data_IF_051704638726
#
_entry.id   IF_051704638726
#
_cell.length_a   1.000
_cell.length_b   1.000
_cell.length_c   1.000
_cell.angle_alpha   90.00
_cell.angle_beta   90.00
_cell.angle_gamma   90.00
#
_symmetry.space_group_name_H-M   'P 1'
#
loop_
_entity.id
_entity.type
_entity.pdbx_description
1 polymer ?
#
# COMPACT_ATOMS: atom_id res chain seq x y z
N UNK A 1 0.82 -19.96 18.38
CA UNK A 1 0.09 -19.19 17.93
C UNK A 1 -0.58 -19.19 16.75
N UNK A 2 0.11 -18.43 15.51
CA UNK A 2 -0.13 -18.99 14.18
C UNK A 2 -0.10 -21.08 13.93
N UNK A 3 0.82 -21.43 14.56
CA UNK A 3 0.57 -22.81 14.03
C UNK A 3 -0.14 -23.84 14.87
N UNK A 4 -0.88 -22.86 15.87
CA UNK A 4 -2.07 -23.93 16.88
C UNK A 4 -3.16 -23.36 15.80
N UNK A 5 -3.30 -22.45 15.60
CA UNK A 5 -4.32 -21.75 14.32
C UNK A 5 -4.65 -23.21 13.31
N UNK A 6 -3.54 -23.37 12.52
CA UNK A 6 -2.73 -23.65 11.22
C UNK A 6 -3.68 -25.05 11.71
N UNK A 7 -3.10 -26.03 12.66
CA UNK A 7 -3.20 -27.00 13.36
C UNK A 7 -4.82 -27.57 13.46
N UNK A 8 -5.49 -26.65 14.19
CA UNK A 8 -6.66 -26.73 14.08
C UNK A 8 -7.60 -26.89 13.40
N UNK A 9 -7.58 -25.95 12.43
CA UNK A 9 -8.56 -25.25 11.31
C UNK A 9 -7.87 -26.36 10.06
N UNK A 10 -6.31 -26.27 9.52
CA UNK A 10 -5.79 -26.49 8.35
C UNK A 10 -5.69 -28.04 8.57
N UNK A 11 -4.64 -28.21 9.23
CA UNK A 11 -3.45 -30.13 8.92
C UNK A 11 -4.20 -30.53 9.33
N UNK A 12 -5.58 -30.83 10.30
CA UNK A 12 -6.16 -31.41 11.24
C UNK A 12 -7.25 -32.34 10.34
N UNK A 13 -8.14 -31.01 9.70
CA UNK A 13 -8.62 -31.04 8.40
C UNK A 13 -8.23 -31.88 7.76
N UNK A 14 -7.50 -31.49 6.86
CA UNK A 14 -6.68 -32.23 5.71
C UNK A 14 -5.83 -33.31 5.97
N UNK A 15 -5.22 -33.71 7.51
CA UNK A 15 -4.63 -35.03 7.62
C UNK A 15 -5.88 -36.08 7.53
N UNK A 16 -7.00 -35.65 8.18
CA UNK A 16 -8.70 -36.53 8.15
C UNK A 16 -9.01 -36.75 6.83
N UNK A 17 -8.72 -35.85 5.86
CA UNK A 17 -8.68 -36.26 4.09
C UNK A 17 -8.39 -37.17 3.81
N UNK A 18 -6.61 -36.49 3.54
CA UNK A 18 -5.65 -37.22 2.45
C UNK A 18 -5.27 -38.71 3.21
N UNK A 19 -5.08 -38.58 4.47
CA UNK A 19 -4.43 -39.95 5.45
C UNK A 19 -3.19 -40.43 5.15
N UNK A 20 -2.45 -39.06 4.36
CA UNK A 20 -0.81 -39.45 3.83
C UNK A 20 -0.04 -37.97 4.68
N UNK A 21 -0.51 -37.34 5.76
CA UNK A 21 0.12 -36.65 6.62
C UNK A 21 -0.37 -36.98 7.64
N UNK A 22 1.51 -37.66 8.02
CA UNK A 22 1.78 -38.62 9.48
C UNK A 22 2.34 -37.26 10.30
N UNK A 23 3.04 -36.30 10.11
CA UNK A 23 3.46 -35.16 11.27
C UNK A 23 2.80 -34.03 11.33
N UNK A 24 2.58 -33.70 12.80
CA UNK A 24 1.61 -32.63 13.41
C UNK A 24 2.64 -31.21 12.94
N UNK A 25 2.09 -30.13 12.27
CA UNK A 25 2.66 -29.22 12.05
C UNK A 25 3.76 -28.41 13.42
N UNK A 26 4.61 -28.65 13.17
CA UNK A 26 6.14 -28.23 14.16
C UNK A 26 5.90 -26.65 15.12
N UNK A 27 6.02 -26.73 16.27
CA UNK A 27 6.07 -25.37 17.02
C UNK A 27 7.14 -24.36 16.47
N UNK A 28 6.68 -23.14 15.74
CA UNK A 28 8.15 -22.65 15.28
C UNK A 28 8.90 -21.84 16.20
N UNK A 29 9.12 -22.84 17.46
CA UNK A 29 9.26 -22.42 18.81
C UNK A 29 9.35 -20.70 18.89
N UNK A 30 8.32 -20.30 18.61
CA UNK A 30 7.93 -18.50 19.07
C UNK A 30 7.91 -18.28 20.43
N UNK A 31 7.34 -19.19 21.21
CA UNK A 31 7.75 -19.40 23.15
C UNK A 31 8.51 -18.96 23.19
N UNK A 32 9.69 -20.13 22.79
CA UNK A 32 11.22 -19.74 23.16
C UNK A 32 11.96 -18.27 22.83
N UNK A 33 11.33 -17.60 21.47
CA UNK A 33 11.44 -16.35 21.21
C UNK A 33 11.04 -15.32 22.29
N UNK A 34 9.92 -15.28 22.29
CA UNK A 34 8.88 -14.37 23.13
C UNK A 34 9.37 -14.65 24.91
N UNK A 35 10.09 -15.65 25.33
CA UNK A 35 11.22 -16.07 26.48
C UNK A 35 12.13 -15.30 26.55
N UNK A 36 12.63 -15.02 25.19
CA UNK A 36 14.22 -14.67 25.42
C UNK A 36 14.18 -13.11 25.20
N UNK A 37 12.57 -12.43 24.85
CA UNK A 37 12.59 -10.87 24.93
C UNK A 37 12.38 -11.01 26.21
N UNK A 38 11.61 -11.60 26.91
CA UNK A 38 11.12 -11.40 28.48
C UNK A 38 11.94 -11.23 29.24
N UNK A 39 13.13 -11.81 29.04
CA UNK A 39 14.40 -12.22 30.01
C UNK A 39 15.87 -11.13 29.53
N UNK A 40 15.27 -10.09 28.21
CA UNK A 40 15.97 -9.25 27.75
C UNK A 40 15.37 -7.99 28.67
N UNK A 41 13.73 -7.59 28.63
CA UNK A 41 13.21 -6.92 29.25
C UNK A 41 13.34 -6.70 30.82
N UNK A 42 13.69 -8.07 31.47
CA UNK A 42 13.38 -7.71 32.73
C UNK A 42 14.56 -7.98 33.65
N UNK A 43 15.70 -8.59 32.85
CA UNK A 43 16.98 -9.00 33.41
C UNK A 43 18.38 -8.47 32.92
N UNK A 44 18.25 -6.94 31.92
CA UNK A 44 19.45 -6.88 31.61
C UNK A 44 19.65 -4.83 32.19
N UNK A 45 20.26 -4.88 33.13
CA UNK A 45 20.32 -3.64 33.90
C UNK A 45 21.73 -2.94 33.69
N UNK A 46 22.37 -3.18 32.71
CA UNK A 46 23.65 -2.85 32.41
C UNK A 46 24.33 -2.95 31.30
N UNK A 47 25.53 -1.99 30.36
CA UNK A 47 25.87 -2.58 29.43
C UNK A 47 26.16 -3.53 28.72
N UNK A 48 26.69 -4.40 29.87
CA UNK A 48 28.00 -5.75 29.67
C UNK A 48 26.86 -6.58 29.47
N UNK A 49 25.72 -6.64 30.14
CA UNK A 49 24.61 -7.55 29.97
C UNK A 49 23.97 -7.40 28.45
N UNK A 50 23.60 -5.86 28.38
CA UNK A 50 23.53 -5.75 26.71
C UNK A 50 24.20 -6.01 26.04
N UNK A 51 25.16 -5.92 25.89
CA UNK A 51 25.70 -6.60 24.53
C UNK A 51 26.08 -7.91 24.60
N UNK A 52 26.11 -8.40 25.81
CA UNK A 52 25.82 -10.41 25.76
C UNK A 52 24.73 -10.53 25.18
N UNK A 53 23.65 -10.10 25.65
CA UNK A 53 22.21 -10.02 25.21
C UNK A 53 21.50 -10.19 23.59
N UNK A 54 22.15 -8.93 23.49
CA UNK A 54 22.43 -8.37 22.10
C UNK A 54 23.03 -9.66 21.12
N UNK A 55 24.02 -9.66 21.67
CA UNK A 55 24.67 -11.28 20.64
C UNK A 55 24.02 -12.16 20.74
N UNK A 56 23.12 -12.97 21.61
CA UNK A 56 22.63 -14.23 21.83
C UNK A 56 21.15 -14.08 21.29
N UNK A 57 20.32 -12.49 20.85
CA UNK A 57 19.11 -12.51 20.17
C UNK A 57 19.69 -12.34 19.29
N UNK A 58 21.22 -12.00 18.31
CA UNK A 58 21.21 -11.83 17.15
C UNK A 58 21.15 -13.35 16.60
N UNK A 59 21.75 -13.78 17.57
CA UNK A 59 21.98 -15.37 17.01
C UNK A 59 21.36 -16.09 16.64
N UNK A 60 20.17 -15.96 18.40
CA UNK A 60 18.72 -16.72 17.87
C UNK A 60 17.57 -15.93 16.92
N UNK A 61 17.46 -15.20 16.75
CA UNK A 61 16.83 -14.24 15.36
C UNK A 61 17.84 -15.12 14.29
N UNK A 62 18.47 -15.37 14.04
CA UNK A 62 19.00 -15.85 12.77
C UNK A 62 18.63 -17.30 12.69
N UNK A 63 18.89 -18.32 13.70
CA UNK A 63 18.30 -19.12 13.65
C UNK A 63 17.15 -19.52 13.20
N UNK A 64 15.96 -18.85 14.20
CA UNK A 64 14.35 -18.52 14.03
C UNK A 64 14.09 -18.30 12.34
N UNK A 65 14.79 -17.32 12.08
CA UNK A 65 14.43 -16.80 10.68
C UNK A 65 14.82 -17.88 9.81
N UNK A 66 16.43 -18.31 9.55
CA UNK A 66 16.26 -19.86 8.90
C UNK A 66 15.62 -21.02 9.06
N UNK A 67 14.91 -21.18 9.90
CA UNK A 67 13.79 -21.89 10.14
C UNK A 67 12.11 -21.47 9.74
N UNK A 68 11.94 -20.59 9.78
CA UNK A 68 10.56 -20.30 9.92
C UNK A 68 10.41 -20.00 8.39
N UNK A 69 11.48 -19.13 7.90
CA UNK A 69 10.83 -19.07 6.39
C UNK A 69 10.65 -20.45 5.37
N UNK A 70 11.52 -21.14 5.50
CA UNK A 70 11.50 -22.83 4.32
C UNK A 70 9.82 -23.30 4.96
N UNK A 71 9.75 -23.38 6.30
CA UNK A 71 8.48 -23.86 6.65
C UNK A 71 7.42 -22.63 6.16
N UNK A 72 7.36 -21.73 6.06
CA UNK A 72 6.03 -21.05 5.56
C UNK A 72 6.52 -21.13 4.12
N UNK A 73 7.10 -21.51 3.43
CA UNK A 73 7.24 -21.82 2.10
C UNK A 73 6.51 -23.40 2.08
N UNK A 74 7.35 -24.41 2.67
CA UNK A 74 6.48 -25.64 2.32
C UNK A 74 5.23 -25.77 2.87
N UNK A 75 4.15 -24.45 3.18
CA UNK A 75 2.90 -24.68 3.58
C UNK A 75 2.70 -24.16 2.14
N UNK A 76 3.00 -23.42 1.73
CA UNK A 76 2.29 -22.53 0.27
C UNK A 76 2.66 -23.46 -0.97
N UNK A 77 3.70 -24.18 -0.70
CA UNK A 77 4.11 -24.70 -1.72
C UNK A 77 3.91 -26.12 -2.44
N UNK A 78 3.40 -27.22 -0.77
CA UNK A 78 2.89 -28.77 -0.70
C UNK A 78 1.47 -28.19 -0.10
N UNK A 79 1.09 -27.54 1.13
CA UNK A 79 0.21 -27.72 1.75
C UNK A 79 -1.36 -27.32 0.82
N UNK A 80 -0.92 -26.13 0.26
CA UNK A 80 -1.88 -25.75 -0.23
C UNK A 80 -2.42 -26.33 -1.80
N UNK A 81 -1.57 -26.79 -2.22
CA UNK A 81 -1.87 -27.92 -3.25
C UNK A 81 -2.42 -28.90 -3.03
N UNK A 82 -2.95 -29.40 -1.90
CA UNK A 82 -3.01 -30.54 -1.35
C UNK A 82 -4.80 -30.16 -0.59
N UNK A 83 -4.86 -28.68 -0.33
CA UNK A 83 -6.10 -28.64 0.06
C UNK A 83 -6.92 -28.13 -0.77
N UNK A 84 -6.53 -27.81 -2.50
CA UNK A 84 -7.06 -27.42 -3.28
C UNK A 84 -7.31 -29.11 -4.01
N UNK A 85 -6.64 -30.45 -3.57
CA UNK A 85 -7.21 -31.61 -4.29
C UNK A 85 -7.78 -32.24 -3.53
N UNK A 86 -8.04 -31.79 -1.94
CA UNK A 86 -8.70 -33.20 -1.19
C UNK A 86 -10.18 -31.51 -0.79
N UNK A 87 -10.10 -30.82 -0.91
CA UNK A 87 -11.82 -29.67 -0.52
C UNK A 87 -11.92 -29.04 -1.90
N UNK A 88 -13.29 -28.93 -1.83
CA UNK A 88 -13.93 -27.82 -2.88
C UNK A 88 -13.42 -26.39 -2.24
N UNK A 89 -14.04 -25.51 -3.46
CA UNK A 89 -13.92 -24.10 -3.58
C UNK A 89 -14.14 -23.76 -2.69
N UNK A 90 -15.78 -23.80 -2.21
CA UNK A 90 -16.13 -23.00 -1.24
C UNK A 90 -16.11 -23.51 0.04
N UNK A 91 -15.55 -25.40 0.18
CA UNK A 91 -15.25 -25.55 1.68
C UNK A 91 -13.91 -24.32 2.40
N UNK A 92 -12.65 -24.87 1.02
CA UNK A 92 -11.26 -23.78 1.05
C UNK A 92 -11.68 -22.06 1.82
N UNK A 93 -13.16 -21.79 0.83
CA UNK A 93 -13.40 -20.54 1.64
C UNK A 93 -13.58 -20.17 2.77
N UNK A 94 -14.89 -21.19 3.12
CA UNK A 94 -14.83 -21.26 4.07
C UNK A 94 -13.99 -21.30 5.78
N UNK A 95 -12.68 -22.32 5.31
CA UNK A 95 -11.83 -22.48 6.09
C UNK A 95 -10.65 -20.95 6.09
N UNK A 96 -11.04 -20.43 4.80
CA UNK A 96 -10.04 -19.09 5.08
C UNK A 96 -11.02 -18.32 5.99
N UNK A 97 -11.60 -18.07 6.01
CA UNK A 97 -12.62 -17.32 6.99
C UNK A 97 -12.40 -17.69 8.00
N UNK A 98 -12.58 -19.20 8.48
CA UNK A 98 -12.25 -19.21 9.73
C UNK A 98 -11.17 -19.13 10.78
N UNK A 99 -9.96 -19.06 9.69
CA UNK A 99 -8.25 -18.95 10.11
C UNK A 99 -8.27 -17.59 10.13
N UNK A 100 -8.33 -16.90 9.08
CA UNK A 100 -8.85 -14.62 8.97
C UNK A 100 -9.18 -14.72 10.90
N UNK A 101 -10.51 -15.07 10.45
CA UNK A 101 -11.52 -14.54 12.07
C UNK A 101 -10.69 -14.70 13.25
N UNK A 102 -9.33 -16.26 13.34
CA UNK A 102 -8.81 -16.38 14.41
C UNK A 102 -7.69 -15.91 14.64
N UNK A 103 -6.93 -15.84 13.64
CA UNK A 103 -6.24 -14.61 13.71
C UNK A 103 -6.27 -12.92 13.97
N UNK A 104 -7.53 -12.74 13.26
CA UNK A 104 -7.93 -11.06 13.79
C UNK A 104 -8.23 -10.65 14.75
N UNK A 105 -8.96 -12.07 15.58
CA UNK A 105 -9.99 -11.12 16.73
C UNK A 105 -8.76 -10.97 18.29
N UNK A 106 -7.19 -11.52 17.87
CA UNK A 106 -6.84 -11.27 18.82
C UNK A 106 -5.71 -9.67 18.11
N UNK A 107 -5.87 -9.47 17.03
CA UNK A 107 -5.05 -7.98 16.78
C UNK A 107 -6.15 -6.92 16.35
N UNK A 108 -5.81 -5.96 16.92
CA UNK A 108 -6.71 -4.42 16.73
C UNK A 108 -7.52 -4.45 15.99
N UNK A 109 -8.71 -4.62 15.46
CA UNK A 109 -9.75 -4.75 14.29
C UNK A 109 -9.51 -3.71 13.08
N UNK A 110 -8.76 -2.55 13.72
CA UNK A 110 -8.95 -1.21 12.62
C UNK A 110 -8.00 -1.76 11.87
N UNK A 111 -6.36 -2.00 11.83
CA UNK A 111 -5.60 -2.19 10.99
C UNK A 111 -5.82 -3.36 9.68
N UNK A 112 -6.48 -4.42 10.09
CA UNK A 112 -6.70 -5.68 9.55
C UNK A 112 -7.77 -5.49 8.56
N UNK A 113 -8.87 -5.01 8.80
CA UNK A 113 -9.73 -4.07 7.81
C UNK A 113 -9.12 -3.40 6.85
N UNK A 114 -8.19 -3.16 6.62
CA UNK A 114 -7.53 -2.23 5.90
C UNK A 114 -6.98 -3.24 4.73
N UNK A 115 -6.30 -4.48 5.93
CA UNK A 115 -5.61 -5.35 5.07
C UNK A 115 -6.58 -6.65 4.09
N UNK A 116 -7.43 -6.98 4.50
CA UNK A 116 -9.00 -7.67 4.02
C UNK A 116 -9.36 -7.40 2.57
N UNK A 117 -9.49 -5.91 2.72
CA UNK A 117 -9.35 -5.64 1.56
C UNK A 117 -8.94 -5.31 1.24
N UNK A 118 -8.08 -4.75 0.99
CA UNK A 118 -6.56 -5.36 -0.07
C UNK A 118 -6.47 -6.58 -0.31
N UNK A 119 -6.33 -7.59 -0.03
CA UNK A 119 -6.36 -9.26 -0.25
C UNK A 119 -7.49 -9.53 -1.09
N UNK A 120 -8.79 -9.10 -0.86
CA UNK A 120 -9.92 -9.53 -1.45
C UNK A 120 -9.56 -8.54 -2.82
N UNK A 121 -9.38 -7.75 -3.09
CA UNK A 121 -8.90 -6.94 -4.42
C UNK A 121 -7.93 -7.68 -4.88
N UNK A 122 -6.75 -8.23 -4.53
CA UNK A 122 -5.46 -8.91 -4.74
C UNK A 122 -5.96 -10.40 -5.80
N UNK A 123 -7.42 -11.28 -4.74
CA UNK A 123 -7.54 -11.98 -5.24
C UNK A 123 -8.34 -12.32 -6.38
N UNK A 124 -9.28 -10.80 -6.31
CA UNK A 124 -9.75 -11.21 -7.58
C UNK A 124 -8.95 -10.61 -9.07
N UNK A 125 -7.92 -9.97 -8.73
CA UNK A 125 -6.59 -9.62 -10.02
C UNK A 125 -6.40 -11.15 -10.08
N UNK A 126 -5.87 -12.18 -9.41
CA UNK A 126 -5.08 -13.40 -9.58
C UNK A 126 -6.27 -14.44 -10.59
N UNK A 127 -7.86 -14.30 -9.98
CA UNK A 127 -8.83 -14.94 -10.87
C UNK A 127 -8.92 -14.27 -12.14
N UNK A 128 -8.87 -13.13 -12.31
CA UNK A 128 -8.46 -12.68 -13.86
C UNK A 128 -7.64 -12.72 -14.41
N UNK A 129 -6.38 -13.35 -14.40
CA UNK A 129 -5.32 -13.67 -14.73
C UNK A 129 -5.39 -15.29 -15.39
N UNK A 130 -6.04 -16.17 -14.20
CA UNK A 130 -5.46 -17.78 -14.87
C UNK A 130 -6.92 -17.82 -15.82
N UNK A 131 -7.97 -17.23 -16.06
CA UNK A 131 -8.60 -17.12 -16.94
C UNK A 131 -8.44 -16.24 -18.64
N UNK A 132 -7.14 -16.02 -18.40
CA UNK A 132 -7.39 -15.08 -19.77
C UNK A 132 -6.01 -15.80 -20.64
N UNK A 133 -5.38 -17.45 -20.07
CA UNK A 133 -4.21 -18.41 -20.57
C UNK A 133 -4.89 -19.43 -21.51
N UNK A 134 -6.11 -19.62 -21.42
CA UNK A 134 -6.37 -20.98 -21.50
C UNK A 134 -7.82 -21.00 -22.24
N UNK A 135 -7.50 -20.01 -24.08
CA UNK A 135 -8.19 -20.63 -25.06
C UNK A 135 -7.58 -19.96 -25.92
N UNK A 136 -6.84 -21.32 -26.58
CA UNK A 136 -6.37 -21.41 -28.25
C UNK A 136 -6.51 -23.37 -28.32
N UNK A 137 -7.44 -23.45 -28.57
CA UNK A 137 -7.59 -24.75 -29.63
C UNK A 137 -8.86 -24.89 -30.18
N UNK A 138 -9.45 -24.88 -31.21
CA UNK A 138 -10.44 -25.27 -32.57
C UNK A 138 -11.64 -25.10 -32.07
N UNK A 139 -12.24 -24.80 -33.61
CA UNK A 139 -13.67 -24.87 -34.29
C UNK A 139 -15.23 -24.28 -33.80
N UNK A 140 -15.16 -23.92 -34.54
CA UNK A 140 -16.73 -23.55 -35.02
C UNK A 140 -17.85 -23.16 -34.41
N UNK A 141 -18.45 -22.35 -34.35
CA UNK A 141 -20.04 -22.02 -33.86
C UNK A 141 -20.36 -20.56 -33.97
N UNK A 142 -20.83 -19.91 -34.89
CA UNK A 142 -21.27 -18.49 -35.15
C UNK A 142 -22.66 -18.13 -33.22
N UNK A 143 -22.10 -17.36 -32.27
CA UNK A 143 -22.91 -16.90 -31.63
C UNK A 143 -22.39 -15.81 -31.61
N UNK A 144 -22.59 -14.66 -31.63
CA UNK A 144 -22.58 -12.88 -31.45
C UNK A 144 -23.11 -12.61 -30.10
N UNK A 145 -21.99 -12.70 -29.31
CA UNK A 145 -22.30 -11.90 -27.85
C UNK A 145 -21.24 -10.76 -28.05
N UNK A 146 -22.07 -10.03 -28.71
CA UNK A 146 -21.22 -8.10 -28.31
C UNK A 146 -21.03 -8.16 -27.32
N UNK A 147 -20.56 -8.44 -26.31
CA UNK A 147 -19.71 -7.19 -25.04
C UNK A 147 -19.20 -6.42 -25.04
N UNK A 148 -19.82 -5.17 -25.53
CA UNK A 148 -19.60 -3.66 -25.95
C UNK A 148 -18.48 -3.45 -25.38
N UNK A 149 -17.41 -4.11 -24.34
CA UNK A 149 -16.20 -3.40 -23.36
C UNK A 149 -16.33 -1.76 -23.71
N UNK A 150 -15.58 -1.58 -22.37
CA UNK A 150 -15.71 -0.47 -21.95
C UNK A 150 -14.52 0.64 -23.27
N UNK A 151 -14.25 0.07 -23.81
CA UNK A 151 -13.18 0.48 -24.97
C UNK A 151 -13.80 1.10 -25.92
N UNK A 152 -14.93 0.71 -26.04
CA UNK A 152 -16.32 1.33 -26.68
C UNK A 152 -16.94 2.41 -26.74
N UNK A 153 -16.71 3.07 -25.17
CA UNK A 153 -17.13 4.40 -24.74
C UNK A 153 -17.01 5.21 -25.85
N UNK A 154 -17.45 6.28 -26.08
CA UNK A 154 -16.69 7.65 -26.45
C UNK A 154 -15.66 8.38 -25.02
N UNK A 155 -15.07 8.87 -25.87
CA UNK A 155 -13.92 9.55 -24.82
C UNK A 155 -14.44 10.48 -24.18
N UNK A 156 -15.58 11.46 -24.38
CA UNK A 156 -16.82 12.45 -23.87
C UNK A 156 -16.95 11.59 -22.53
N UNK A 157 -17.64 10.20 -22.83
CA UNK A 157 -18.34 9.63 -21.74
C UNK A 157 -17.39 9.13 -20.83
N UNK A 158 -15.91 8.59 -21.39
CA UNK A 158 -14.97 8.28 -20.70
C UNK A 158 -14.28 9.45 -19.69
N UNK A 159 -14.92 10.81 -20.09
CA UNK A 159 -14.28 12.01 -19.27
C UNK A 159 -15.41 12.00 -18.16
N UNK A 160 -16.49 12.27 -18.62
CA UNK A 160 -17.78 12.15 -17.43
C UNK A 160 -17.74 11.75 -16.67
N UNK A 161 -16.86 10.47 -16.46
CA UNK A 161 -16.43 9.29 -15.88
C UNK A 161 -15.77 9.68 -14.85
N UNK A 162 -14.60 10.06 -15.65
CA UNK A 162 -13.31 10.49 -14.79
C UNK A 162 -13.55 11.71 -14.60
N UNK A 163 -14.33 12.54 -14.71
CA UNK A 163 -15.12 13.52 -12.95
C UNK A 163 -15.25 13.47 -12.06
N UNK A 164 -15.96 12.09 -11.55
CA UNK A 164 -16.01 11.87 -10.33
C UNK A 164 -15.16 11.02 -9.72
N UNK A 165 -13.54 11.20 -10.38
CA UNK A 165 -12.29 10.64 -9.57
C UNK A 165 -12.00 11.52 -8.89
N UNK A 166 -11.09 10.93 -7.84
CA UNK A 166 -9.95 11.98 -7.05
C UNK A 166 -8.44 11.99 -7.75
N UNK A 167 -7.79 13.29 -7.55
CA UNK A 167 -6.31 13.22 -8.54
C UNK A 167 -5.77 11.81 -8.00
N UNK A 168 -6.25 11.33 -7.06
CA UNK A 168 -5.26 9.65 -6.88
C UNK A 168 -5.65 8.75 -7.80
N UNK A 169 -7.12 8.57 -8.28
CA UNK A 169 -7.59 7.24 -8.62
C UNK A 169 -7.34 7.80 -10.25
N UNK A 170 -7.22 9.25 -10.41
CA UNK A 170 -7.18 9.54 -12.20
C UNK A 170 -5.92 9.48 -12.34
N UNK A 171 -4.33 9.35 -11.32
CA UNK A 171 -3.11 8.81 -11.71
C UNK A 171 -2.87 7.55 -11.67
N UNK A 172 -3.89 6.61 -11.41
CA UNK A 172 -4.19 5.13 -11.00
C UNK A 172 -4.88 4.61 -12.49
N UNK A 173 -5.78 5.34 -13.12
CA UNK A 173 -6.50 5.19 -14.99
C UNK A 173 -5.06 5.11 -15.56
N UNK A 174 -4.65 6.60 -15.75
CA UNK A 174 -3.52 7.01 -16.33
C UNK A 174 -2.82 5.80 -16.80
N UNK A 175 -2.19 4.79 -15.71
CA UNK A 175 -1.92 3.21 -15.55
C UNK A 175 -2.06 2.03 -16.16
N UNK A 176 -3.53 2.43 -16.83
CA UNK A 176 -4.36 1.22 -17.25
C UNK A 176 -3.98 1.03 -18.35
N UNK A 177 -4.61 1.88 -19.33
CA UNK A 177 -3.67 2.25 -20.98
C UNK A 177 -3.58 3.22 -21.58
N UNK A 178 -2.46 3.79 -22.86
CA UNK A 178 -2.60 4.26 -23.74
C UNK A 178 -3.50 5.73 -23.79
N UNK A 179 -4.95 5.24 -23.85
CA UNK A 179 -5.93 6.27 -23.74
C UNK A 179 -6.39 6.19 -22.89
N UNK A 180 -6.52 5.68 -21.86
CA UNK A 180 -6.40 6.18 -20.48
C UNK A 180 -5.53 6.84 -20.23
N UNK A 181 -4.51 6.96 -20.26
CA UNK A 181 -3.41 8.23 -20.16
C UNK A 181 -3.60 9.24 -20.81
N UNK A 182 -4.00 9.33 -21.51
CA UNK A 182 -4.29 10.78 -22.24
C UNK A 182 -5.55 11.32 -21.85
N UNK A 183 -6.36 10.36 -21.61
CA UNK A 183 -8.24 11.07 -21.32
C UNK A 183 -7.90 11.34 -20.23
N UNK A 184 -7.21 10.68 -18.68
CA UNK A 184 -6.97 11.47 -17.83
C UNK A 184 -5.97 12.09 -17.36
N UNK A 185 -5.59 12.70 -18.32
CA UNK A 185 -4.68 14.16 -18.25
C UNK A 185 -5.24 15.42 -19.03
N UNK A 186 -6.30 14.93 -18.96
CA UNK A 186 -7.34 15.96 -19.91
C UNK A 186 -7.58 17.37 -19.06
N UNK A 187 -6.58 18.10 -19.84
CA UNK A 187 -7.27 19.34 -18.60
C UNK A 187 -8.40 20.04 -18.09
N UNK A 188 -9.83 19.61 -18.23
CA UNK A 188 -10.98 19.79 -17.71
C UNK A 188 -11.16 18.87 -16.48
N UNK A 189 -10.14 18.17 -16.18
CA UNK A 189 -9.84 16.92 -14.81
C UNK A 189 -9.37 17.73 -13.86
N UNK A 190 -8.08 18.65 -14.40
CA UNK A 190 -7.32 19.37 -13.49
C UNK A 190 -7.33 20.83 -13.06
N UNK A 191 -8.53 21.42 -13.19
CA UNK A 191 -8.90 22.44 -12.58
C UNK A 191 -8.83 23.25 -11.55
N UNK A 192 -8.66 22.42 -10.62
CA UNK A 192 -8.38 22.88 -8.68
C UNK A 192 -7.32 21.70 -8.30
N UNK A 193 -6.27 22.46 -8.09
CA UNK A 193 -4.93 22.36 -7.69
C UNK A 193 -4.69 22.27 -6.12
N UNK A 194 -4.44 21.09 -4.84
CA UNK A 194 -4.48 21.08 -3.78
C UNK A 194 -3.38 20.75 -2.96
N UNK A 195 -2.11 20.45 -3.86
CA UNK A 195 -1.42 19.72 -3.44
C UNK A 195 -0.69 19.82 -1.92
N UNK A 196 -0.72 20.51 -1.17
CA UNK A 196 -0.84 20.88 0.41
C UNK A 196 -1.93 19.51 1.42
N UNK A 197 -2.92 19.73 0.56
CA UNK A 197 -4.25 18.61 1.53
C UNK A 197 -4.08 17.68 0.99
N UNK A 198 -3.69 17.20 -0.62
CA UNK A 198 -3.47 15.61 -0.75
C UNK A 198 -2.00 15.11 -0.40
N UNK A 199 -1.22 15.83 0.37
CA UNK A 199 -0.26 15.00 1.38
C UNK A 199 -0.94 15.09 2.59
N UNK A 200 -1.76 15.22 3.13
CA UNK A 200 -2.57 15.12 4.21
C UNK A 200 -3.56 14.00 4.10
N UNK A 201 -3.96 13.73 2.80
CA UNK A 201 -4.77 12.29 2.44
C UNK A 201 -6.37 13.51 2.01
N UNK A 202 -6.25 14.84 1.97
CA UNK A 202 -7.43 14.75 1.52
C UNK A 202 -7.40 15.08 -0.04
N UNK A 203 -8.19 14.46 -0.39
CA UNK A 203 -8.23 14.21 -2.00
C UNK A 203 -9.25 15.32 -3.00
N UNK A 204 -9.67 16.70 -2.26
CA UNK A 204 -10.54 17.01 -2.99
C UNK A 204 -9.69 18.02 -4.20
N UNK A 205 -10.99 17.78 -5.13
CA UNK A 205 -10.78 18.32 -6.66
C UNK A 205 -11.61 19.55 -6.60
N UNK A 206 -12.75 20.02 -6.10
CA UNK A 206 -13.74 21.06 -6.17
C UNK A 206 -13.09 22.37 -6.63
N UNK A 207 -14.11 23.41 -6.77
CA UNK A 207 -14.12 24.77 -6.83
C UNK A 207 -13.62 25.11 -5.55
N UNK A 208 -12.82 26.23 -4.93
CA UNK A 208 -12.47 26.84 -3.59
C UNK A 208 -13.62 27.27 -2.46
N UNK A 209 -13.88 26.52 -2.36
CA UNK A 209 -15.07 27.04 -1.16
C UNK A 209 -14.31 28.03 0.16
N UNK A 210 -15.47 28.72 0.60
CA UNK A 210 -15.10 29.39 1.96
C UNK A 210 -14.36 28.78 2.82
N UNK A 211 -13.87 27.58 2.65
CA UNK A 211 -13.15 26.24 3.70
C UNK A 211 -11.68 26.93 3.82
N UNK A 212 -11.20 27.63 2.93
CA UNK A 212 -9.65 28.21 2.48
C UNK A 212 -8.64 29.12 3.46
N UNK A 213 -9.93 29.62 4.96
CA UNK A 213 -9.62 31.04 5.38
C UNK A 213 -9.01 31.07 6.97
N UNK A 214 -9.17 29.78 7.99
CA UNK A 214 -8.53 29.61 8.77
C UNK A 214 -7.53 28.19 9.03
N UNK A 215 -6.61 28.44 9.77
CA UNK A 215 -5.74 27.06 10.13
C UNK A 215 -6.23 26.33 11.09
N UNK A 216 -6.57 25.11 10.55
CA UNK A 216 -7.25 24.30 12.22
C UNK A 216 -5.72 24.36 13.12
N UNK A 217 -6.61 23.90 14.69
CA UNK A 217 -5.65 24.00 15.60
C UNK A 217 -4.34 22.70 15.57
N UNK A 218 -4.98 21.69 14.64
CA UNK A 218 -4.06 20.41 13.85
C UNK A 218 -3.05 20.86 13.28
N UNK A 219 -2.85 21.77 12.28
CA UNK A 219 -2.22 22.56 11.56
C UNK A 219 -1.53 23.19 12.34
N UNK A 220 -1.49 24.17 13.35
CA UNK A 220 -0.56 25.13 14.00
C UNK A 220 0.01 24.30 14.73
N UNK A 221 -0.45 22.78 15.53
CA UNK A 221 0.09 22.15 15.86
C UNK A 221 1.64 21.41 15.57
N UNK A 222 0.88 20.76 14.25
CA UNK A 222 1.67 20.28 13.24
C UNK A 222 3.16 21.00 12.87
N UNK A 223 2.79 22.44 12.72
CA UNK A 223 4.18 23.45 12.35
C UNK A 223 4.77 23.81 13.73
N UNK A 224 4.51 23.58 14.64
CA UNK A 224 5.59 23.27 15.94
C UNK A 224 6.60 22.46 15.69
N UNK A 225 6.18 21.39 15.04
CA UNK A 225 7.03 20.24 15.49
C UNK A 225 7.21 20.04 14.16
N UNK A 226 6.91 20.83 12.69
CA UNK A 226 7.95 20.95 11.26
C UNK A 226 9.27 21.52 11.70
N UNK A 227 9.35 22.64 12.60
CA UNK A 227 9.68 24.02 12.86
C UNK A 227 10.97 23.19 13.92
N UNK A 228 10.63 22.15 14.19
CA UNK A 228 12.06 21.63 15.24
C UNK A 228 12.11 20.36 14.25
N UNK A 229 12.25 19.77 13.46
CA UNK A 229 12.57 18.81 12.39
C UNK A 229 13.60 19.53 11.20
N UNK A 230 12.97 20.93 10.97
CA UNK A 230 13.66 21.37 9.96
C UNK A 230 15.32 22.16 10.60
N UNK A 231 15.20 22.15 11.78
CA UNK A 231 16.42 23.13 12.20
C UNK A 231 16.86 21.81 12.62
N UNK A 232 16.74 20.37 12.52
CA UNK A 232 17.63 18.98 11.92
C UNK A 232 18.55 18.86 11.19
N UNK A 233 17.59 19.51 9.99
CA UNK A 233 18.38 19.08 8.77
C UNK A 233 19.13 20.08 8.89
N UNK A 234 20.26 19.55 8.81
CA UNK A 234 21.61 20.25 7.90
C UNK A 234 21.53 19.34 6.22
N UNK A 235 21.42 20.46 5.43
CA UNK A 235 21.86 20.62 3.93
C UNK A 235 22.45 19.70 3.38
N UNK A 236 23.77 18.83 4.00
CA UNK A 236 24.98 18.47 3.49
C UNK A 236 25.29 16.58 4.10
N UNK A 237 24.52 15.86 4.94
CA UNK A 237 24.34 14.73 5.45
C UNK A 237 23.94 13.76 4.30
N UNK A 238 24.71 13.14 3.43
CA UNK A 238 25.00 12.01 2.43
C UNK A 238 23.93 10.86 3.08
N UNK A 239 22.66 10.94 2.57
CA UNK A 239 21.71 10.16 2.48
C UNK A 239 22.15 8.49 2.82
N UNK A 240 22.19 7.86 3.90
CA UNK A 240 22.48 6.93 4.07
C UNK A 240 20.95 6.51 4.87
N UNK A 241 20.35 5.06 4.14
CA UNK A 241 19.08 4.73 4.22
C UNK A 241 19.19 3.59 5.27
N UNK A 242 19.83 3.96 6.96
CA UNK A 242 20.45 2.43 7.67
C UNK A 242 20.27 3.15 8.85
N UNK A 243 19.40 3.95 9.55
CA UNK A 243 19.38 4.44 10.40
C UNK A 243 17.62 4.42 10.98
N UNK A 244 16.88 3.56 11.34
CA UNK A 244 15.75 3.51 12.03
C UNK A 244 15.69 4.27 13.29
N UNK A 245 15.91 5.42 13.24
CA UNK A 245 15.68 6.53 14.34
C UNK A 245 14.25 6.76 14.79
N UNK A 246 14.25 6.42 15.86
CA UNK A 246 13.08 6.90 17.34
C UNK A 246 11.40 7.98 16.48
N UNK A 247 10.87 6.79 16.18
CA UNK A 247 9.70 7.43 15.68
C UNK A 247 9.95 8.72 14.52
N UNK A 248 9.80 8.95 13.16
CA UNK A 248 9.71 9.40 12.05
C UNK A 248 8.31 10.61 12.66
N UNK A 249 8.32 11.92 13.47
CA UNK A 249 7.40 12.55 13.45
C UNK A 249 6.40 12.70 12.19
N UNK A 250 4.91 12.26 12.46
CA UNK A 250 3.96 12.21 11.34
C UNK A 250 4.14 13.86 10.81
N UNK A 251 4.39 14.99 11.32
CA UNK A 251 5.12 15.91 10.28
C UNK A 251 5.68 15.86 9.54
N UNK A 252 7.13 15.27 9.41
CA UNK A 252 8.13 15.33 8.57
C UNK A 252 7.83 14.17 7.52
N UNK A 253 6.75 13.19 7.47
CA UNK A 253 6.31 12.50 6.86
C UNK A 253 5.20 12.84 5.78
N UNK A 254 4.85 13.85 6.41
CA UNK A 254 3.70 15.02 5.66
C UNK A 254 3.99 15.53 4.83
N UNK A 255 5.36 16.35 5.45
CA UNK A 255 6.37 17.06 4.65
C UNK A 255 7.19 16.74 3.48
N UNK A 256 7.56 15.40 3.59
CA UNK A 256 8.15 14.57 2.25
C UNK A 256 7.51 14.03 1.52
N UNK A 257 6.28 13.71 2.03
CA UNK A 257 4.69 13.81 1.16
C UNK A 257 4.34 14.48 0.33
N UNK A 258 4.51 15.62 0.51
CA UNK A 258 3.84 16.90 -0.22
C UNK A 258 5.24 17.51 -0.95
N UNK A 259 6.45 17.28 -0.34
CA UNK A 259 7.07 17.64 -1.42
C UNK A 259 7.19 16.49 -3.17
N UNK A 260 7.53 15.30 -2.75
CA UNK A 260 6.94 14.57 -3.62
C UNK A 260 5.57 14.55 -4.59
N UNK A 261 4.98 15.38 -4.13
CA UNK A 261 3.49 15.46 -4.55
C UNK A 261 3.41 16.60 -5.65
N UNK A 262 4.30 17.32 -5.55
CA UNK A 262 4.43 18.64 -5.86
C UNK A 262 5.83 18.05 -7.09
N UNK A 263 6.82 17.69 -6.92
CA UNK A 263 7.76 17.19 -8.00
C UNK A 263 6.81 16.51 -9.03
N UNK A 264 5.99 15.87 -8.34
CA UNK A 264 5.38 14.80 -9.25
C UNK A 264 4.61 15.67 -10.05
N UNK A 265 3.84 16.39 -9.90
CA UNK A 265 2.91 17.24 -10.28
C UNK A 265 3.64 17.93 -11.65
N UNK A 266 4.62 19.17 -11.00
CA UNK A 266 5.43 19.83 -11.55
C UNK A 266 5.50 18.48 -12.94
N UNK A 267 6.24 17.36 -13.00
CA UNK A 267 6.85 16.58 -13.70
C UNK A 267 6.07 16.06 -15.09
N UNK A 268 4.80 15.59 -14.68
CA UNK A 268 4.21 14.53 -14.67
C UNK A 268 2.81 15.06 -15.25
N UNK A 269 1.97 15.49 -14.52
CA UNK A 269 0.75 16.52 -14.98
C UNK A 269 0.65 17.84 -15.59
N UNK A 270 1.39 18.96 -14.88
CA UNK A 270 1.68 20.12 -14.94
C UNK A 270 1.96 20.32 -16.58
N UNK A 271 3.13 19.38 -16.86
CA UNK A 271 3.36 19.84 -18.85
C UNK A 271 2.21 19.80 -19.47
N UNK A 272 1.10 18.90 -19.30
CA UNK A 272 -0.07 18.52 -19.76
C UNK A 272 -1.39 19.05 -19.86
N UNK A 273 -1.09 19.32 -18.51
CA UNK A 273 -2.38 20.13 -18.34
C UNK A 273 -2.74 21.51 -17.77
N UNK A 274 -0.81 22.15 -17.66
CA UNK A 274 -1.06 23.31 -17.21
C UNK A 274 -2.09 24.46 -17.43
N UNK A 275 -2.01 24.70 -18.52
CA UNK A 275 -2.83 25.95 -19.23
C UNK A 275 -4.80 25.89 -18.91
N UNK A 276 -4.85 24.85 -18.59
CA UNK A 276 -6.42 24.47 -17.99
C UNK A 276 -6.40 24.38 -16.13
N UNK A 277 -5.70 24.82 -15.53
CA UNK A 277 -5.30 24.96 -14.56
C UNK A 277 -5.86 25.96 -13.83
N UNK A 278 -7.28 26.28 -12.77
CA UNK A 278 -7.43 28.00 -12.56
C UNK A 278 -7.53 28.12 -11.36
N UNK A 279 -7.10 27.28 -10.08
CA UNK A 279 -6.71 27.45 -8.28
C UNK A 279 -5.53 26.48 -8.51
N UNK A 280 -4.74 26.90 -7.81
CA UNK A 280 -3.02 25.82 -7.14
C UNK A 280 -3.26 26.90 -5.76
N UNK A 281 -3.67 25.63 -4.75
CA UNK A 281 -4.07 26.08 -3.52
C UNK A 281 -2.42 25.96 -2.61
N UNK A 282 -1.58 26.42 -2.44
CA UNK A 282 -0.21 26.60 -1.59
C UNK A 282 -0.40 26.85 -0.56
N UNK A 283 -1.66 27.28 0.34
CA UNK A 283 -1.91 28.13 1.75
C UNK A 283 -1.10 26.99 2.37
N UNK A 284 -0.75 27.59 2.97
CA UNK A 284 0.54 26.77 4.70
C UNK A 284 0.78 25.29 4.25
N UNK A 285 2.01 25.55 3.44
CA UNK A 285 2.65 24.60 2.91
C UNK A 285 4.35 24.64 3.84
N UNK A 286 4.53 23.58 4.14
CA UNK A 286 5.89 23.00 4.82
C UNK A 286 7.38 23.03 3.94
N UNK A 287 6.74 22.58 2.40
CA UNK A 287 7.91 22.04 1.60
C UNK A 287 7.95 22.79 0.41
N UNK A 288 7.34 23.81 -0.33
CA UNK A 288 7.25 24.61 -1.28
C UNK A 288 8.50 25.73 -1.25
N UNK A 289 9.53 25.51 -2.19
CA UNK A 289 10.80 26.12 -2.55
C UNK A 289 10.07 27.44 -3.71
N UNK A 290 10.76 28.50 -3.85
CA UNK A 290 10.95 29.18 -4.93
C UNK A 290 11.27 29.01 -6.29
N UNK A 291 11.86 28.18 -6.17
CA UNK A 291 12.47 26.92 -7.24
C UNK A 291 11.00 25.91 -7.66
N UNK A 292 10.45 25.74 -6.80
CA UNK A 292 9.53 24.71 -7.32
C UNK A 292 8.19 25.41 -7.84
N UNK A 293 8.17 26.76 -7.31
CA UNK A 293 6.83 27.61 -7.86
C UNK A 293 7.19 28.05 -8.95
N UNK A 294 8.73 28.89 -9.40
CA UNK A 294 9.12 28.74 -10.87
C UNK A 294 8.96 28.15 -11.77
N UNK A 295 8.96 26.69 -11.59
CA UNK A 295 9.01 25.60 -12.53
C UNK A 295 7.66 24.90 -12.92
N UNK A 296 7.08 25.58 -11.86
CA UNK A 296 5.19 25.34 -12.00
C UNK A 296 4.77 26.58 -12.49
N UNK A 297 5.27 27.46 -12.76
CA UNK A 297 4.69 28.75 -13.53
C UNK A 297 5.57 28.62 -14.59
N UNK A 298 6.68 28.39 -14.90
CA UNK A 298 7.73 28.85 -16.59
C UNK A 298 7.29 27.21 -17.55
N UNK A 299 6.57 26.52 -16.81
CA UNK A 299 6.30 25.43 -17.76
C UNK A 299 5.05 25.74 -18.53
N UNK A 300 4.21 26.90 -18.95
CA UNK A 300 3.34 27.09 -20.17
C UNK A 300 3.76 27.80 -21.27
N UNK A 301 5.31 28.04 -21.55
CA UNK A 301 5.44 28.11 -22.27
C UNK A 301 6.02 27.84 -23.54
N UNK A 302 6.28 26.59 -23.17
CA UNK A 302 7.67 25.65 -24.07
C UNK A 302 6.61 25.05 -24.90
N UNK A 303 4.83 24.87 -25.09
CA UNK A 303 4.61 23.82 -25.80
C UNK A 303 3.52 24.37 -27.24
N UNK A 304 4.13 25.52 -27.28
CA UNK A 304 3.29 26.57 -28.46
C UNK A 304 4.21 26.06 -29.81
N UNK A 305 4.75 25.26 -30.52
CA UNK A 305 5.52 24.84 -31.41
C UNK A 305 4.88 23.98 -32.61
#
# INVERSE_FOLDING_TARGET
MHEQIENEYIIGLLQQRSQTIYNVHSDNKLSEMLSLFEKGLKNVKNEYEQLNYEKQLKERLEAFTRDFLPHMKEEEEVFQPMLMEYFTYEELKDIKKKVIAQHCSQKDTAELLRGLSLWNQAEERQKFFKYSVDEKSDKEAEVSDRSTGITHLPPEVMLSIFSYLNPQELCRCSQVSPKWSQLAKTGSLWKHLYPVHWARGDWYSGPATELDTEPDEEWVKSRKDESRAFQEWDEDADIDESEESAGESIAISIAQTEKRLLHGLIHNVLPYVGTSVKTLVLAYSSAVSSKMLVLAWMLPESSAS
#
